data_IF_573152842489
#
_entry.id   IF_573152842489
#
_cell.length_a   1.000
_cell.length_b   1.000
_cell.length_c   1.000
_cell.angle_alpha   90.00
_cell.angle_beta   90.00
_cell.angle_gamma   90.00
#
_symmetry.space_group_name_H-M   'P 1'
#
loop_
_entity.id
_entity.type
_entity.pdbx_description
1 polymer ?
#
# COMPACT_ATOMS: atom_id res chain seq x y z
N UNK A 1 4.89 8.07 -27.38
CA UNK A 1 3.77 7.87 -26.35
C UNK A 1 3.69 6.41 -26.26
N UNK A 2 3.55 6.02 -24.93
CA UNK A 2 3.47 4.65 -24.29
C UNK A 2 1.74 4.82 -24.95
N UNK A 3 2.07 2.89 -26.02
CA UNK A 3 1.02 2.14 -26.25
C UNK A 3 0.24 1.82 -25.27
N UNK A 4 -1.52 2.46 -25.23
CA UNK A 4 -2.45 2.64 -24.38
C UNK A 4 -2.58 0.68 -24.34
N UNK A 5 -2.58 -0.02 -23.57
CA UNK A 5 -2.63 -1.52 -23.96
C UNK A 5 -4.15 -2.11 -23.34
N UNK A 6 -4.83 -1.16 -24.70
CA UNK A 6 -6.72 -1.30 -24.01
C UNK A 6 -7.03 -2.82 -23.48
N UNK A 7 -6.26 -3.58 -23.27
CA UNK A 7 -6.63 -5.15 -22.66
C UNK A 7 -6.44 -4.92 -21.00
N UNK A 8 -5.75 -3.90 -21.13
CA UNK A 8 -5.50 -3.94 -19.40
C UNK A 8 -6.92 -2.80 -18.86
N UNK A 9 -7.56 -2.34 -19.54
CA UNK A 9 -8.72 -2.02 -18.85
C UNK A 9 -9.66 -2.35 -18.44
N UNK A 10 -10.22 -2.44 -17.14
CA UNK A 10 -11.30 -2.88 -16.40
C UNK A 10 -12.73 -2.46 -16.82
N UNK A 11 -13.22 -3.23 -18.13
CA UNK A 11 -14.24 -2.27 -18.07
C UNK A 11 -15.41 -2.56 -17.75
N UNK A 12 -15.43 -3.80 -16.77
CA UNK A 12 -16.58 -4.44 -16.19
C UNK A 12 -16.47 -2.98 -15.41
N UNK A 13 -15.54 -2.93 -14.54
CA UNK A 13 -15.48 -2.03 -13.06
C UNK A 13 -15.94 -1.00 -13.63
N UNK A 14 -15.42 -0.02 -14.90
CA UNK A 14 -15.74 0.90 -15.40
C UNK A 14 -17.21 1.36 -15.40
N UNK A 15 -17.93 -0.22 -16.09
CA UNK A 15 -19.35 0.02 -16.43
C UNK A 15 -20.66 0.30 -14.92
N UNK A 16 -19.43 -0.44 -13.91
CA UNK A 16 -20.60 -0.88 -12.70
C UNK A 16 -20.28 0.77 -12.12
N UNK A 17 -19.21 1.19 -12.27
CA UNK A 17 -19.23 2.58 -11.64
C UNK A 17 -20.05 3.47 -12.04
N UNK A 18 -20.29 3.48 -13.57
CA UNK A 18 -20.66 4.41 -14.39
C UNK A 18 -22.45 3.99 -14.22
N UNK A 19 -22.65 2.41 -14.10
CA UNK A 19 -23.89 2.30 -13.81
C UNK A 19 -24.62 2.86 -12.69
N UNK A 20 -23.82 2.81 -11.52
CA UNK A 20 -24.12 3.05 -10.33
C UNK A 20 -24.26 4.46 -10.15
N UNK A 21 -23.45 4.99 -10.66
CA UNK A 21 -23.19 6.70 -10.62
C UNK A 21 -24.63 7.50 -11.52
N UNK A 22 -25.49 6.81 -12.62
CA UNK A 22 -26.49 6.85 -12.98
C UNK A 22 -27.67 6.47 -12.10
N UNK A 23 -27.23 5.08 -11.76
CA UNK A 23 -28.65 4.84 -10.74
C UNK A 23 -28.88 5.26 -9.05
N UNK A 24 -27.78 6.33 -8.92
CA UNK A 24 -27.64 7.13 -7.81
C UNK A 24 -28.52 8.31 -8.26
N UNK A 25 -28.25 9.11 -9.56
CA UNK A 25 -28.55 10.41 -10.13
C UNK A 25 -30.21 9.94 -10.26
N UNK A 26 -31.07 8.97 -10.85
CA UNK A 26 -32.04 8.75 -11.08
C UNK A 26 -33.15 8.72 -9.58
N UNK A 27 -32.22 7.64 -8.84
CA UNK A 27 -32.65 7.63 -7.36
C UNK A 27 -33.27 9.36 -6.61
N UNK A 28 -32.16 9.98 -6.44
CA UNK A 28 -31.98 11.30 -6.60
C UNK A 28 -32.92 12.03 -6.88
N UNK A 29 -33.64 12.08 -8.15
CA UNK A 29 -34.27 12.44 -9.00
C UNK A 29 -35.48 12.54 -8.55
N UNK A 30 -35.67 10.69 -8.48
CA UNK A 30 -37.20 10.46 -8.44
C UNK A 30 -37.58 10.83 -7.12
N UNK A 31 -36.39 10.88 -6.13
CA UNK A 31 -36.58 11.75 -4.45
C UNK A 31 -37.05 13.28 -4.90
N UNK A 32 -37.02 13.77 -5.78
CA UNK A 32 -37.54 15.53 -6.31
C UNK A 32 -36.07 16.42 -5.12
N UNK A 33 -34.95 15.78 -5.37
CA UNK A 33 -33.60 16.20 -4.25
C UNK A 33 -32.63 17.19 -5.74
N UNK A 34 -32.57 18.56 -5.02
CA UNK A 34 -32.07 19.53 -5.64
C UNK A 34 -30.09 18.77 -5.94
N UNK A 35 -29.63 19.44 -6.94
CA UNK A 35 -28.80 19.29 -7.40
C UNK A 35 -28.03 17.38 -7.77
N UNK A 36 -29.22 16.78 -7.66
CA UNK A 36 -29.28 15.23 -8.29
C UNK A 36 -27.98 14.62 -8.79
N UNK A 37 -27.51 15.10 -9.97
CA UNK A 37 -26.20 14.82 -10.26
C UNK A 37 -24.89 14.73 -8.89
N UNK A 38 -24.91 15.09 -8.35
CA UNK A 38 -24.11 15.49 -6.98
C UNK A 38 -24.20 13.94 -6.74
N UNK A 39 -24.71 13.04 -6.59
CA UNK A 39 -25.22 11.67 -5.71
C UNK A 39 -24.24 10.74 -6.89
N UNK A 40 -24.23 11.14 -7.96
CA UNK A 40 -23.48 10.36 -9.06
C UNK A 40 -22.09 10.49 -8.90
N UNK A 41 -21.70 11.80 -8.81
CA UNK A 41 -20.67 12.23 -8.55
C UNK A 41 -19.92 11.63 -7.09
N UNK A 42 -20.85 11.60 -6.14
CA UNK A 42 -20.47 11.17 -4.84
C UNK A 42 -20.30 9.85 -4.50
N UNK A 43 -21.12 8.82 -5.57
CA UNK A 43 -21.22 7.96 -5.81
C UNK A 43 -19.58 7.17 -6.65
N UNK A 44 -19.37 7.79 -7.43
CA UNK A 44 -17.79 7.48 -8.15
C UNK A 44 -16.81 7.74 -7.47
N UNK A 45 -17.09 8.94 -6.46
CA UNK A 45 -15.68 9.39 -5.40
C UNK A 45 -15.78 8.11 -4.54
N UNK A 46 -16.72 7.61 -3.82
CA UNK A 46 -16.82 6.97 -2.68
C UNK A 46 -16.21 5.35 -3.20
N UNK A 47 -16.21 4.77 -3.85
CA UNK A 47 -15.27 3.37 -4.80
C UNK A 47 -14.27 3.40 -4.40
N UNK A 48 -13.82 2.96 -3.52
CA UNK A 48 -11.92 3.01 -2.74
C UNK A 48 -11.81 1.52 -3.53
N UNK A 49 -10.32 1.25 -3.55
CA UNK A 49 -9.99 -0.10 -3.44
C UNK A 49 -9.84 -1.16 -2.85
N UNK A 50 -10.22 -0.63 -1.51
CA UNK A 50 -10.85 -2.24 -0.38
C UNK A 50 -12.25 -1.39 0.16
N UNK A 51 -12.77 -2.41 0.92
CA UNK A 51 -14.15 -2.15 1.35
C UNK A 51 -14.04 -1.21 2.69
N UNK A 52 -13.11 -1.79 3.68
CA UNK A 52 -12.49 -0.57 5.24
C UNK A 52 -12.49 0.31 4.55
N UNK A 53 -11.78 1.19 3.34
CA UNK A 53 -11.50 2.64 3.41
C UNK A 53 -12.83 2.96 2.28
N UNK A 54 -13.78 2.44 1.51
CA UNK A 54 -14.90 2.96 1.44
C UNK A 54 -15.48 2.67 2.80
N UNK A 55 -15.76 2.20 3.18
CA UNK A 55 -16.48 2.99 4.26
C UNK A 55 -16.04 3.80 5.48
N UNK A 56 -14.65 3.88 5.67
CA UNK A 56 -13.87 5.00 6.39
C UNK A 56 -14.15 6.22 5.77
N UNK A 57 -13.72 6.20 4.15
CA UNK A 57 -13.72 7.20 3.43
C UNK A 57 -15.74 8.08 3.39
N UNK A 58 -16.22 7.34 3.75
CA UNK A 58 -17.86 7.99 3.54
C UNK A 58 -18.30 8.57 4.81
N UNK A 59 -17.77 8.09 6.01
CA UNK A 59 -17.90 8.26 7.30
C UNK A 59 -17.27 9.49 7.34
N UNK A 60 -15.96 9.28 6.76
CA UNK A 60 -14.93 10.93 6.88
C UNK A 60 -15.76 11.99 6.19
N UNK A 61 -16.51 11.83 4.95
CA UNK A 61 -17.41 12.63 4.32
C UNK A 61 -18.78 13.16 5.11
N UNK A 62 -19.02 12.60 5.69
CA UNK A 62 -20.49 13.08 6.64
C UNK A 62 -19.62 13.74 7.91
N UNK A 63 -18.75 13.31 8.31
CA UNK A 63 -17.76 14.53 9.76
C UNK A 63 -17.46 15.73 9.00
N UNK A 64 -16.69 15.53 7.12
CA UNK A 64 -16.45 16.90 6.96
C UNK A 64 -17.50 17.74 6.43
N UNK A 65 -18.49 16.91 6.20
CA UNK A 65 -20.14 17.54 5.74
C UNK A 65 -20.36 18.64 7.04
N UNK A 66 -20.32 18.21 8.33
CA UNK A 66 -20.52 18.75 9.26
C UNK A 66 -20.10 19.97 9.59
N UNK A 67 -18.28 19.59 9.44
CA UNK A 67 -17.32 21.06 9.33
C UNK A 67 -17.95 21.91 8.37
N UNK A 68 -18.09 21.53 7.16
CA UNK A 68 -18.28 22.59 5.87
C UNK A 68 -19.86 23.28 6.30
N UNK A 69 -20.47 22.85 6.80
CA UNK A 69 -21.84 23.13 7.02
C UNK A 69 -21.81 24.13 8.48
N UNK A 70 -20.93 23.67 9.27
CA UNK A 70 -21.09 24.83 10.54
C UNK A 70 -19.85 25.90 9.91
N UNK A 71 -19.40 25.78 9.47
CA UNK A 71 -18.54 27.30 8.74
C UNK A 71 -19.22 27.82 7.88
N UNK A 72 -20.00 27.47 6.69
CA UNK A 72 -20.91 28.00 5.50
C UNK A 72 -21.76 28.71 6.06
N UNK A 73 -22.35 28.53 7.15
CA UNK A 73 -23.00 29.15 8.19
C UNK A 73 -22.95 30.74 8.62
N UNK A 74 -22.26 30.55 9.55
CA UNK A 74 -21.55 31.77 10.14
C UNK A 74 -21.24 32.79 8.54
N UNK A 75 -20.05 32.21 7.68
CA UNK A 75 -19.58 33.08 6.91
C UNK A 75 -20.94 33.54 5.81
N UNK A 76 -21.33 32.91 5.26
CA UNK A 76 -22.69 32.98 4.23
C UNK A 76 -23.82 33.78 4.85
N UNK A 77 -24.25 34.15 5.85
CA UNK A 77 -24.85 34.62 6.98
C UNK A 77 -23.79 36.26 6.55
N UNK A 78 -22.80 36.18 7.58
CA UNK A 78 -22.45 38.08 7.58
C UNK A 78 -21.90 38.16 6.19
N UNK A 79 -21.07 37.56 5.45
CA UNK A 79 -20.12 37.67 4.30
C UNK A 79 -20.93 37.47 3.16
N UNK A 80 -22.16 37.33 2.78
CA UNK A 80 -23.27 36.71 1.82
C UNK A 80 -22.87 35.45 0.74
N UNK A 81 -23.45 35.27 0.16
CA UNK A 81 -22.87 34.38 -0.70
C UNK A 81 -22.04 34.77 -2.33
N UNK A 82 -21.08 35.59 -1.94
CA UNK A 82 -20.01 35.94 -3.08
C UNK A 82 -19.07 34.85 -3.27
N UNK A 83 -18.59 34.76 -4.48
CA UNK A 83 -17.26 33.96 -4.84
C UNK A 83 -16.09 33.89 -3.71
N UNK A 84 -15.49 35.11 -3.14
CA UNK A 84 -14.65 35.03 -1.69
C UNK A 84 -15.16 34.54 -0.80
N UNK A 85 -16.24 34.68 -0.59
CA UNK A 85 -17.21 34.05 0.87
C UNK A 85 -16.91 32.64 0.84
N UNK A 86 -17.06 31.73 -0.18
CA UNK A 86 -16.71 30.59 -0.85
C UNK A 86 -15.31 29.98 -0.72
N UNK A 87 -14.41 31.32 -0.83
CA UNK A 87 -13.02 31.21 -0.67
C UNK A 87 -12.47 30.83 0.69
N UNK A 88 -13.31 31.51 1.45
CA UNK A 88 -13.37 31.46 2.92
C UNK A 88 -13.15 30.11 3.52
N UNK A 89 -14.78 29.60 2.92
CA UNK A 89 -15.35 28.23 3.75
C UNK A 89 -14.14 27.19 3.56
N UNK A 90 -13.89 27.14 2.28
CA UNK A 90 -12.95 26.37 1.03
C UNK A 90 -11.61 26.38 2.28
N UNK A 91 -10.79 27.81 2.14
CA UNK A 91 -9.22 27.33 2.87
C UNK A 91 -9.82 26.98 4.17
N UNK A 92 -10.73 27.10 4.95
CA UNK A 92 -11.25 26.91 6.32
C UNK A 92 -11.55 25.40 6.65
N UNK A 93 -12.17 24.78 5.58
CA UNK A 93 -12.35 23.06 5.32
C UNK A 93 -11.21 22.65 4.85
N UNK A 94 -10.43 23.29 4.15
CA UNK A 94 -9.11 22.43 3.77
C UNK A 94 -8.65 22.40 5.35
N UNK A 95 -7.97 23.47 5.85
CA UNK A 95 -6.94 23.57 7.06
C UNK A 95 -7.44 22.47 7.90
N UNK A 96 -9.27 22.81 8.11
CA UNK A 96 -9.34 21.66 9.07
C UNK A 96 -9.66 20.21 8.89
N UNK A 97 -10.07 19.71 7.56
CA UNK A 97 -9.42 18.31 7.15
C UNK A 97 -8.26 17.48 6.62
N UNK A 98 -7.04 18.59 6.78
CA UNK A 98 -6.07 18.52 6.79
C UNK A 98 -5.25 18.24 8.24
N UNK A 99 -5.91 18.42 9.16
CA UNK A 99 -5.71 18.86 10.78
C UNK A 99 -6.32 17.42 11.22
N UNK A 100 -7.11 17.01 10.64
CA UNK A 100 -7.84 15.50 11.11
C UNK A 100 -7.78 14.44 9.92
N UNK A 101 -6.80 14.33 9.19
CA UNK A 101 -6.38 13.98 8.43
C UNK A 101 -7.63 13.25 7.49
N UNK A 102 -8.29 14.06 6.79
CA UNK A 102 -9.59 13.72 6.42
C UNK A 102 -9.84 14.10 5.07
N UNK A 103 -8.35 14.24 4.00
CA UNK A 103 -8.19 14.51 2.86
C UNK A 103 -9.22 14.71 1.74
N UNK A 104 -9.48 13.28 1.96
CA UNK A 104 -10.32 12.55 1.27
C UNK A 104 -11.74 12.86 0.75
N UNK A 105 -12.20 13.70 1.93
CA UNK A 105 -13.74 14.13 2.15
C UNK A 105 -13.62 15.53 1.38
N UNK A 106 -12.57 16.05 1.42
CA UNK A 106 -12.98 18.04 0.79
C UNK A 106 -13.48 17.71 -0.46
N UNK A 107 -13.41 16.99 -1.41
CA UNK A 107 -13.75 17.64 -3.09
C UNK A 107 -15.13 17.60 -2.80
N UNK A 108 -15.57 16.42 -2.23
CA UNK A 108 -17.25 16.16 -1.84
C UNK A 108 -17.85 17.70 -1.48
N UNK A 109 -17.43 17.87 -0.34
CA UNK A 109 -17.67 19.09 0.59
C UNK A 109 -17.44 20.21 0.39
N UNK A 110 -16.53 20.01 -0.77
CA UNK A 110 -16.58 21.89 -1.72
C UNK A 110 -17.23 21.60 -2.31
N UNK A 111 -17.52 20.51 -3.35
CA UNK A 111 -19.03 20.82 -4.01
C UNK A 111 -20.40 21.37 -3.49
N UNK A 112 -20.60 20.38 -2.06
CA UNK A 112 -21.84 20.93 -1.67
C UNK A 112 -21.62 22.46 -0.66
N UNK A 113 -20.20 22.70 -0.49
CA UNK A 113 -20.14 24.67 0.11
C UNK A 113 -20.88 25.20 -1.59
N UNK A 114 -20.36 24.78 -2.76
CA UNK A 114 -20.98 25.89 -3.87
C UNK A 114 -22.47 25.22 -3.94
N UNK A 115 -23.18 24.47 -3.70
CA UNK A 115 -24.63 24.32 -3.46
C UNK A 115 -25.28 25.55 -2.81
N UNK A 116 -24.73 25.43 -1.39
CA UNK A 116 -25.15 26.58 -0.27
C UNK A 116 -25.08 27.87 -0.93
N UNK A 117 -23.55 28.41 -1.79
CA UNK A 117 -23.53 30.03 -2.44
C UNK A 117 -24.34 30.16 -3.53
N UNK A 118 -24.45 29.03 -4.68
CA UNK A 118 -25.82 29.14 -5.48
C UNK A 118 -27.38 29.41 -4.83
N UNK A 119 -27.50 28.56 -3.73
CA UNK A 119 -28.93 28.87 -3.20
C UNK A 119 -29.26 30.31 -2.50
N UNK A 120 -28.29 30.95 -2.24
CA UNK A 120 -28.40 32.31 -1.62
C UNK A 120 -27.95 32.19 0.51
N UNK A 121 -27.07 30.85 0.13
CA UNK A 121 -27.48 30.35 1.96
C UNK A 121 -27.88 29.31 2.75
N UNK A 122 -27.20 28.74 3.75
CA UNK A 122 -27.78 27.73 4.08
C UNK A 122 -28.85 27.60 5.21
N UNK A 123 -29.63 26.79 4.75
CA UNK A 123 -31.20 26.85 5.00
C UNK A 123 -31.28 24.88 5.07
N UNK A 124 -32.60 24.41 6.63
CA UNK A 124 -32.83 23.43 6.90
C UNK A 124 -32.96 22.95 5.99
N UNK A 125 -33.31 23.17 4.84
CA UNK A 125 -33.91 22.49 3.77
C UNK A 125 -32.92 22.01 2.77
N UNK A 126 -31.74 23.07 2.75
CA UNK A 126 -31.26 22.79 2.18
C UNK A 126 -29.88 21.60 2.89
N UNK A 127 -29.56 21.59 3.99
CA UNK A 127 -28.90 20.72 4.44
C UNK A 127 -29.15 19.42 4.35
N UNK A 128 -30.80 19.34 4.28
CA UNK A 128 -31.55 17.93 4.19
C UNK A 128 -30.95 17.29 2.80
N UNK A 129 -31.49 18.15 2.51
CA UNK A 129 -30.77 17.88 0.88
C UNK A 129 -29.71 17.34 0.37
N UNK A 130 -29.16 17.80 0.91
CA UNK A 130 -27.33 17.37 0.95
C UNK A 130 -26.97 15.67 1.77
N UNK A 131 -27.42 16.12 2.73
CA UNK A 131 -27.48 14.67 3.65
C UNK A 131 -27.97 13.65 2.53
N UNK A 132 -29.19 13.77 1.76
CA UNK A 132 -29.96 12.90 1.18
C UNK A 132 -28.82 12.20 0.16
N UNK A 133 -28.37 13.57 -0.28
CA UNK A 133 -27.32 12.89 -1.83
C UNK A 133 -26.54 12.29 -1.09
N UNK A 134 -25.71 12.79 -0.17
CA UNK A 134 -24.68 12.00 0.67
C UNK A 134 -24.69 10.46 1.06
N UNK A 135 -26.20 10.67 1.86
CA UNK A 135 -27.27 9.04 1.99
C UNK A 135 -26.50 8.34 0.77
N UNK A 136 -27.38 8.63 -0.34
CA UNK A 136 -27.59 7.90 -1.78
C UNK A 136 -26.89 7.98 -2.11
N UNK A 137 -25.27 8.83 -2.67
CA UNK A 137 -24.16 8.86 -3.32
C UNK A 137 -23.24 7.41 -2.71
N UNK A 138 -23.15 7.65 -1.02
CA UNK A 138 -22.27 6.88 -0.78
C UNK A 138 -22.79 5.72 -0.41
N UNK A 139 -23.99 5.67 -0.12
CA UNK A 139 -24.34 4.00 -0.11
C UNK A 139 -24.34 3.12 -1.27
N UNK A 140 -24.81 3.58 -2.77
CA UNK A 140 -24.58 3.04 -3.62
C UNK A 140 -22.95 2.28 -3.98
N UNK A 141 -22.17 3.84 -3.47
CA UNK A 141 -20.83 3.33 -3.61
C UNK A 141 -20.38 2.08 -2.67
N UNK A 142 -20.88 1.81 -1.46
CA UNK A 142 -20.67 1.29 -0.71
C UNK A 142 -20.90 -0.20 -1.52
N UNK A 143 -22.36 -0.30 -1.64
CA UNK A 143 -23.01 -1.58 -2.08
C UNK A 143 -22.16 -2.33 -3.64
N UNK A 144 -21.94 -0.98 -4.51
CA UNK A 144 -21.26 -1.51 -5.60
C UNK A 144 -19.55 -1.94 -4.82
N UNK A 145 -19.38 -1.17 -4.09
CA UNK A 145 -17.77 -1.99 -3.83
C UNK A 145 -17.61 -3.63 -3.39
N UNK A 146 -19.11 -3.15 -2.28
CA UNK A 146 -19.44 -5.07 -1.92
C UNK A 146 -19.44 -5.55 -2.71
N UNK A 147 -20.30 -5.52 -4.12
CA UNK A 147 -20.25 -6.60 -5.02
C UNK A 147 -19.06 -6.82 -6.52
N UNK A 148 -18.12 -6.13 -5.53
CA UNK A 148 -17.36 -5.90 -6.71
C UNK A 148 -16.04 -7.16 -6.64
N UNK A 149 -15.62 -7.92 -7.76
CA UNK A 149 -15.48 -9.06 -7.61
C UNK A 149 -13.89 -8.44 -7.34
N UNK A 150 -13.03 -8.33 -6.04
CA UNK A 150 -12.05 -8.28 -5.45
C UNK A 150 -10.56 -9.45 -6.72
N UNK A 151 -9.72 -8.60 -7.63
CA UNK A 151 -8.95 -9.56 -8.19
C UNK A 151 -7.27 -10.46 -6.93
N UNK A 152 -8.35 -10.93 -6.15
CA UNK A 152 -7.48 -11.02 -4.79
C UNK A 152 -6.46 -12.47 -5.43
N UNK A 153 -6.71 -13.26 -6.24
CA UNK A 153 -6.02 -14.00 -7.12
C UNK A 153 -4.68 -13.46 -7.93
N UNK A 154 -4.87 -12.35 -8.13
CA UNK A 154 -3.98 -11.57 -9.43
C UNK A 154 -2.66 -10.78 -8.52
N UNK A 155 -3.42 -10.24 -7.42
CA UNK A 155 -2.40 -9.83 -5.86
C UNK A 155 -1.77 -10.73 -5.22
N UNK A 156 -2.97 -11.85 -5.36
CA UNK A 156 -1.69 -13.18 -4.42
C UNK A 156 -0.61 -13.35 -5.87
N UNK A 157 -0.82 -13.77 -6.39
CA UNK A 157 -0.06 -14.38 -8.05
C UNK A 157 1.29 -13.05 -7.98
N UNK A 158 0.67 -11.50 -7.83
CA UNK A 158 1.91 -10.72 -7.89
C UNK A 158 2.60 -10.68 -6.60
N UNK A 159 2.58 -11.20 -5.67
CA UNK A 159 3.24 -10.90 -4.33
C UNK A 159 4.04 -12.51 -4.38
N UNK A 160 3.31 -13.68 -4.99
CA UNK A 160 3.83 -14.69 -5.22
C UNK A 160 5.37 -14.78 -6.36
N UNK A 161 4.92 -14.08 -7.33
CA UNK A 161 5.93 -13.53 -8.50
C UNK A 161 6.90 -12.46 -7.64
N UNK A 162 7.01 -11.73 -7.04
CA UNK A 162 7.70 -10.70 -6.48
C UNK A 162 8.73 -11.60 -5.14
N UNK A 163 8.18 -12.54 -4.18
CA UNK A 163 8.59 -13.23 -3.48
C UNK A 163 9.86 -14.36 -3.96
N UNK A 164 9.20 -14.99 -5.21
CA UNK A 164 10.13 -16.12 -6.19
C UNK A 164 11.06 -15.22 -6.71
N UNK A 165 11.27 -13.33 -7.06
CA UNK A 165 12.09 -12.44 -7.72
C UNK A 165 13.21 -12.27 -6.25
N UNK A 166 12.43 -12.05 -5.27
CA UNK A 166 13.45 -11.79 -3.81
C UNK A 166 14.28 -12.95 -3.66
N UNK A 167 13.80 -14.07 -3.64
CA UNK A 167 14.59 -15.74 -3.49
C UNK A 167 15.38 -15.64 -3.79
N UNK A 168 15.29 -15.52 -5.45
CA UNK A 168 16.50 -15.29 -6.77
C UNK A 168 17.38 -14.63 -6.22
N UNK A 169 17.11 -13.16 -5.88
CA UNK A 169 18.30 -12.31 -5.38
C UNK A 169 19.14 -12.81 -4.34
N UNK A 170 18.41 -13.50 -3.66
CA UNK A 170 19.31 -13.53 -2.09
C UNK A 170 20.07 -15.23 -2.81
N UNK A 171 19.71 -16.14 -3.42
CA UNK A 171 20.84 -17.02 -3.77
C UNK A 171 21.78 -16.76 -4.39
N UNK A 172 21.50 -15.90 -5.39
CA UNK A 172 22.72 -14.95 -6.25
C UNK A 172 23.27 -14.65 -5.25
N UNK A 173 23.27 -13.73 -4.45
CA UNK A 173 23.97 -13.17 -3.95
C UNK A 173 24.70 -13.89 -3.13
N UNK A 174 24.49 -15.38 -2.23
CA UNK A 174 24.81 -16.63 -1.36
C UNK A 174 25.95 -17.24 -2.48
N UNK A 175 25.82 -17.14 -3.77
CA UNK A 175 26.93 -17.98 -4.81
C UNK A 175 27.77 -16.74 -4.96
N UNK A 176 27.34 -15.99 -4.98
CA UNK A 176 28.43 -14.99 -5.52
C UNK A 176 29.21 -14.52 -4.21
N UNK A 177 29.13 -14.43 -3.06
CA UNK A 177 30.08 -14.28 -2.06
C UNK A 177 31.05 -15.37 -1.50
N UNK A 178 31.01 -16.32 -3.05
CA UNK A 178 31.61 -17.58 -2.65
C UNK A 178 32.90 -17.72 -4.38
N UNK A 179 32.19 -16.33 -5.01
CA UNK A 179 32.99 -16.38 -6.62
C UNK A 179 33.84 -15.38 -5.92
N UNK A 180 35.46 -15.46 -6.99
CA UNK A 180 36.28 -14.47 -6.54
C UNK A 180 35.73 -13.48 -8.05
N UNK A 181 35.14 -13.68 -9.18
CA UNK A 181 34.85 -12.99 -10.43
C UNK A 181 33.31 -12.03 -9.80
N UNK A 182 33.49 -10.81 -9.86
CA UNK A 182 32.37 -9.62 -9.63
C UNK A 182 32.06 -9.21 -11.07
N UNK A 183 32.72 -9.95 -12.30
CA UNK A 183 32.06 -9.44 -13.47
C UNK A 183 31.08 -9.65 -13.78
N UNK A 184 30.15 -7.93 -14.03
CA UNK A 184 28.64 -8.62 -14.89
C UNK A 184 27.47 -8.18 -13.59
N UNK A 185 27.36 -7.05 -13.57
CA UNK A 185 26.26 -6.27 -13.16
C UNK A 185 25.16 -6.27 -13.77
N UNK A 186 24.02 -6.98 -13.14
CA UNK A 186 22.80 -7.33 -13.87
C UNK A 186 21.72 -6.62 -12.92
N UNK A 187 21.58 -5.31 -12.87
CA UNK A 187 20.13 -4.35 -12.61
C UNK A 187 18.80 -4.90 -13.03
N UNK A 188 18.61 -5.69 -14.28
CA UNK A 188 17.59 -5.95 -14.52
C UNK A 188 16.52 -6.82 -13.76
N UNK A 189 16.94 -7.39 -12.31
CA UNK A 189 16.37 -8.18 -11.64
C UNK A 189 15.95 -7.02 -10.66
N UNK A 190 16.10 -6.13 -10.07
CA UNK A 190 16.27 -4.76 -9.38
C UNK A 190 14.44 -4.23 -10.16
N UNK A 191 14.96 -3.97 -11.13
CA UNK A 191 14.03 -3.53 -12.29
C UNK A 191 12.91 -4.13 -11.78
N UNK A 192 12.74 -5.29 -12.38
CA UNK A 192 11.86 -6.17 -11.95
C UNK A 192 10.99 -6.17 -10.52
N UNK A 193 11.09 -6.30 -9.90
CA UNK A 193 11.20 -6.18 -8.22
C UNK A 193 10.86 -5.19 -7.94
N UNK A 194 10.78 -3.53 -8.53
CA UNK A 194 10.66 -2.71 -8.10
C UNK A 194 9.31 -2.02 -8.82
N UNK A 195 8.90 -2.81 -9.80
CA UNK A 195 7.45 -2.84 -11.12
C UNK A 195 6.57 -3.65 -9.97
N UNK A 196 6.42 -4.70 -9.19
CA UNK A 196 6.06 -5.43 -8.71
C UNK A 196 5.49 -4.74 -6.94
N UNK A 197 6.45 -4.15 -6.66
CA UNK A 197 6.43 -3.68 -4.98
C UNK A 197 5.52 -2.88 -4.99
N UNK A 198 4.55 -2.96 -3.73
CA UNK A 198 4.08 -2.09 -2.52
C UNK A 198 4.78 -1.32 -2.12
N UNK A 199 5.02 -0.32 -1.17
CA UNK A 199 5.77 0.28 -0.60
C UNK A 199 6.60 0.00 0.49
N UNK A 200 5.96 -0.84 1.25
CA UNK A 200 6.84 -1.84 1.94
C UNK A 200 7.99 -2.69 1.56
N UNK A 201 7.35 -3.30 0.66
CA UNK A 201 8.10 -4.02 -0.51
C UNK A 201 9.08 -3.06 -1.15
N UNK A 202 9.30 -2.03 -1.52
CA UNK A 202 10.22 -1.24 -1.66
C UNK A 202 10.72 -0.75 -1.14
N UNK A 203 10.82 -0.85 0.09
CA UNK A 203 11.65 -0.48 1.18
C UNK A 203 12.21 -2.09 1.19
N UNK A 204 12.04 -3.09 1.10
CA UNK A 204 12.84 -4.41 1.23
C UNK A 204 13.81 -4.84 0.15
N UNK A 205 13.06 -4.07 -1.00
CA UNK A 205 14.37 -4.15 -2.43
C UNK A 205 15.16 -3.55 -2.34
N UNK A 206 15.35 -1.86 -1.78
CA UNK A 206 16.13 -0.75 -1.42
C UNK A 206 17.43 -1.70 -0.49
N UNK A 207 17.04 -1.73 0.34
CA UNK A 207 17.66 -3.11 1.12
C UNK A 207 18.78 -3.83 0.53
N UNK A 208 17.83 -4.89 -0.11
CA UNK A 208 18.75 -5.43 -1.21
C UNK A 208 19.63 -5.11 -2.40
N UNK A 209 19.19 -4.39 -2.95
CA UNK A 209 19.94 -3.32 -3.86
C UNK A 209 21.12 -2.91 -3.00
N UNK A 210 20.93 -2.03 -1.83
CA UNK A 210 22.03 -1.95 -0.80
C UNK A 210 22.93 -3.08 -0.62
N UNK A 211 22.28 -4.22 -0.58
CA UNK A 211 23.36 -5.28 -0.31
C UNK A 211 24.18 -5.82 -0.86
N UNK A 212 23.59 -5.56 -2.08
CA UNK A 212 23.95 -6.35 -3.42
C UNK A 212 25.56 -5.37 -3.85
N UNK A 213 24.84 -4.38 -4.31
CA UNK A 213 26.04 -3.44 -4.32
C UNK A 213 27.47 -3.16 -3.55
N UNK A 214 27.10 -3.82 -1.92
CA UNK A 214 28.17 -3.88 -1.19
C UNK A 214 29.05 -4.99 -1.47
N UNK A 215 28.23 -6.27 -1.69
CA UNK A 215 29.09 -7.57 -2.04
C UNK A 215 30.31 -7.56 -3.51
N UNK A 216 29.76 -6.34 -4.30
CA UNK A 216 30.41 -6.01 -5.08
C UNK A 216 31.69 -5.62 -5.28
N UNK A 217 32.18 -4.83 -4.03
CA UNK A 217 32.97 -4.53 -3.35
C UNK A 217 34.15 -5.23 -2.65
N UNK A 218 33.58 -6.66 -2.29
CA UNK A 218 34.57 -7.69 -1.91
C UNK A 218 35.32 -7.45 -3.64
N UNK A 219 36.78 -7.57 -2.52
CA UNK A 219 37.94 -7.73 -3.47
C UNK A 219 38.41 -9.10 -3.25
N UNK A 220 37.66 -10.16 -2.00
CA UNK A 220 39.02 -11.16 -2.19
C UNK A 220 37.59 -11.70 -1.25
N UNK A 221 37.66 -13.52 -1.00
CA UNK A 221 36.42 -14.03 -0.35
C UNK A 221 36.98 -14.04 0.92
N UNK A 222 36.49 -13.14 1.76
CA UNK A 222 37.28 -13.53 3.49
C UNK A 222 36.61 -15.17 3.95
N UNK A 223 37.10 -15.33 5.15
CA UNK A 223 36.55 -16.63 5.62
C UNK A 223 35.24 -16.76 5.97
N UNK A 224 34.76 -15.63 6.65
CA UNK A 224 33.05 -15.38 6.67
C UNK A 224 32.07 -15.08 6.01
N UNK A 225 32.95 -15.25 4.07
CA UNK A 225 31.70 -15.60 3.36
C UNK A 225 31.13 -16.63 3.38
N UNK A 226 31.51 -17.27 3.77
CA UNK A 226 31.06 -19.11 3.86
C UNK A 226 29.54 -19.22 4.40
N UNK A 227 29.80 -19.06 6.10
CA UNK A 227 28.48 -18.70 6.90
C UNK A 227 27.67 -17.87 6.64
N UNK A 228 27.96 -16.64 5.98
CA UNK A 228 27.30 -15.59 5.42
C UNK A 228 26.18 -16.39 4.09
N UNK A 229 27.10 -16.72 3.43
CA UNK A 229 26.47 -17.67 2.11
C UNK A 229 25.27 -18.92 2.51
N UNK A 230 25.93 -19.39 2.94
CA UNK A 230 25.18 -20.53 4.27
C UNK A 230 23.40 -19.63 4.55
N UNK A 231 23.30 -18.73 5.27
CA UNK A 231 22.57 -17.84 6.16
C UNK A 231 21.50 -17.43 5.02
N UNK A 232 22.47 -16.74 3.79
CA UNK A 232 21.39 -16.35 2.60
C UNK A 232 20.83 -17.38 1.89
N UNK A 233 21.15 -18.17 1.69
CA UNK A 233 20.11 -19.50 0.94
C UNK A 233 19.92 -19.89 1.98
N UNK A 234 19.16 -20.20 3.11
CA UNK A 234 18.97 -20.67 4.29
C UNK A 234 17.42 -19.49 4.08
N UNK A 235 17.43 -18.33 4.37
CA UNK A 235 16.55 -17.18 4.24
C UNK A 235 16.00 -17.42 2.69
N UNK A 236 16.60 -17.31 1.85
CA UNK A 236 15.98 -18.19 0.65
C UNK A 236 14.84 -18.93 0.50
N UNK A 237 15.28 -19.89 1.12
CA UNK A 237 14.56 -21.18 1.59
C UNK A 237 12.91 -20.79 2.41
N UNK A 238 13.61 -20.43 3.15
CA UNK A 238 12.42 -19.50 3.94
C UNK A 238 11.82 -18.47 3.86
N UNK A 239 12.18 -17.84 2.71
CA UNK A 239 11.30 -16.58 2.35
C UNK A 239 9.93 -16.56 1.73
N UNK A 240 8.67 -16.86 2.65
CA UNK A 240 7.39 -16.94 1.88
C UNK A 240 6.40 -15.78 2.79
N UNK A 241 5.23 -15.69 2.51
CA UNK A 241 4.47 -14.58 3.02
C UNK A 241 4.39 -15.10 4.73
N UNK A 242 3.97 -16.29 4.86
CA UNK A 242 3.82 -16.83 6.37
C UNK A 242 4.78 -16.57 7.11
N UNK A 243 6.33 -16.62 6.43
CA UNK A 243 7.24 -16.34 7.63
C UNK A 243 7.20 -15.03 7.79
N UNK A 244 7.29 -15.18 9.66
CA UNK A 244 7.27 -14.10 10.78
C UNK A 244 8.85 -13.51 10.90
N UNK A 245 9.96 -14.03 10.20
CA UNK A 245 11.36 -14.25 10.53
C UNK A 245 11.95 -14.13 11.99
N UNK A 246 11.37 -14.41 12.89
CA UNK A 246 11.72 -14.90 14.35
C UNK A 246 12.90 -15.41 14.52
N UNK A 247 13.00 -16.83 14.09
CA UNK A 247 14.18 -17.91 14.21
C UNK A 247 15.06 -16.93 13.07
N UNK A 248 14.42 -16.51 11.95
CA UNK A 248 16.19 -16.06 11.00
C UNK A 248 16.57 -14.87 11.71
N UNK A 249 16.10 -13.72 12.30
CA UNK A 249 16.33 -12.97 13.21
C UNK A 249 17.50 -13.25 14.75
N UNK A 250 17.01 -14.17 15.00
CA UNK A 250 17.96 -15.34 16.28
C UNK A 250 18.92 -15.69 15.62
N UNK A 251 19.14 -16.26 14.89
CA UNK A 251 19.96 -16.93 13.91
C UNK A 251 21.35 -15.28 13.60
N UNK A 252 20.47 -14.89 12.53
CA UNK A 252 21.34 -13.19 12.69
C UNK A 252 21.57 -12.87 13.98
N UNK A 253 21.29 -12.50 14.64
CA UNK A 253 22.21 -12.56 16.11
C UNK A 253 23.43 -13.76 16.58
N UNK A 254 23.08 -14.54 16.28
CA UNK A 254 24.32 -15.44 16.67
C UNK A 254 25.57 -15.39 15.73
N UNK A 255 24.84 -14.82 14.36
CA UNK A 255 26.06 -14.17 13.50
C UNK A 255 27.03 -13.43 13.90
N UNK A 256 26.33 -12.14 14.17
CA UNK A 256 27.01 -10.98 14.92
C UNK A 256 27.96 -11.18 16.01
N UNK A 257 27.41 -12.34 17.06
CA UNK A 257 27.95 -12.61 17.93
C UNK A 257 29.51 -13.20 17.54
N UNK A 258 29.22 -14.31 16.55
CA UNK A 258 30.57 -15.44 15.91
C UNK A 258 31.50 -14.29 15.12
N UNK A 259 31.19 -12.44 14.58
CA UNK A 259 31.66 -11.76 13.78
C UNK A 259 32.41 -11.24 15.57
N UNK A 260 32.17 -10.84 16.20
CA UNK A 260 32.66 -10.23 17.29
C UNK A 260 34.07 -11.19 18.02
N UNK A 261 33.38 -12.24 17.92
CA UNK A 261 34.27 -13.48 18.53
C UNK A 261 36.04 -13.56 17.75
N UNK A 262 35.70 -13.58 16.54
CA UNK A 262 36.52 -13.83 15.69
C UNK A 262 37.78 -13.04 15.85
N UNK A 263 39.22 -13.00 15.67
CA UNK A 263 40.38 -12.38 15.70
C UNK A 263 40.47 -11.16 15.13
N UNK A 264 40.86 -10.22 15.23
CA UNK A 264 41.21 -9.04 14.24
C UNK A 264 41.98 -9.46 12.65
N UNK A 265 41.54 -9.00 12.08
CA UNK A 265 42.40 -9.26 10.63
C UNK A 265 43.26 -8.31 10.63
N UNK A 266 44.68 -8.93 10.53
CA UNK A 266 46.22 -8.81 9.86
C UNK A 266 46.49 -7.58 8.83
N UNK A 267 45.72 -7.51 7.82
CA UNK A 267 45.64 -7.07 6.98
C UNK A 267 44.42 -6.04 6.56
N UNK A 268 45.11 -4.68 6.01
CA UNK A 268 44.09 -3.45 5.74
C UNK A 268 42.75 -3.89 4.51
N UNK A 269 43.45 -5.17 3.66
CA UNK A 269 42.48 -5.73 2.62
C UNK A 269 41.18 -6.50 3.54
N UNK A 270 41.79 -7.46 4.21
CA UNK A 270 41.24 -8.20 5.03
C UNK A 270 39.87 -7.28 6.33
N UNK A 271 40.48 -6.32 6.32
CA UNK A 271 39.66 -5.43 7.29
C UNK A 271 38.78 -4.97 6.90
N UNK A 272 38.96 -4.42 5.71
CA UNK A 272 38.30 -3.40 4.73
C UNK A 272 36.96 -4.75 3.86
N UNK A 273 37.74 -5.27 3.78
CA UNK A 273 36.48 -6.86 3.63
C UNK A 273 35.68 -7.47 4.61
N UNK A 274 36.18 -7.17 5.85
CA UNK A 274 35.51 -7.88 6.87
C UNK A 274 34.10 -6.52 7.21
N UNK A 275 34.74 -5.18 7.38
CA UNK A 275 34.16 -4.07 7.39
C UNK A 275 32.51 -4.34 6.33
N UNK A 276 32.58 -4.78 5.07
CA UNK A 276 31.70 -5.00 4.07
C UNK A 276 31.18 -5.86 4.78
N UNK A 277 31.48 -7.44 5.10
CA UNK A 277 30.36 -8.24 5.45
C UNK A 277 29.48 -7.74 6.56
N UNK A 278 30.11 -7.29 7.59
CA UNK A 278 29.37 -6.52 8.81
C UNK A 278 28.54 -5.45 8.39
N UNK A 279 28.68 -4.96 7.55
CA UNK A 279 27.76 -3.86 6.81
C UNK A 279 25.96 -4.53 6.52
N UNK A 280 26.71 -5.79 5.50
CA UNK A 280 25.55 -6.88 4.66
C UNK A 280 24.97 -7.34 6.00
N UNK A 281 25.26 -8.05 6.76
CA UNK A 281 24.66 -8.41 7.98
C UNK A 281 23.94 -7.38 8.67
N UNK A 282 24.12 -6.20 8.90
CA UNK A 282 23.37 -4.90 9.44
C UNK A 282 22.17 -4.39 8.47
N UNK A 283 22.40 -4.72 6.83
CA UNK A 283 21.30 -4.30 5.93
C UNK A 283 20.35 -5.77 6.19
N UNK A 284 20.79 -6.87 6.20
CA UNK A 284 20.19 -8.43 6.32
C UNK A 284 19.09 -7.84 7.13
N UNK A 285 19.69 -7.30 8.54
CA UNK A 285 18.99 -7.55 9.98
C UNK A 285 17.70 -6.26 9.30
N UNK A 286 17.78 -5.32 8.81
CA UNK A 286 16.74 -4.28 8.37
C UNK A 286 15.70 -5.01 7.48
N UNK A 287 16.70 -5.86 6.34
CA UNK A 287 15.60 -6.77 5.41
C UNK A 287 14.60 -7.92 6.00
N UNK A 288 14.96 -8.17 7.10
CA UNK A 288 14.15 -8.97 7.91
C UNK A 288 12.80 -8.51 8.75
N UNK A 289 13.85 -7.23 9.62
CA UNK A 289 12.52 -6.55 10.20
C UNK A 289 11.86 -6.03 9.81
N UNK A 290 11.82 -5.70 8.08
CA UNK A 290 10.79 -4.77 7.39
C UNK A 290 9.70 -6.23 7.11
N UNK A 291 10.19 -7.28 7.00
CA UNK A 291 9.24 -8.24 6.68
C UNK A 291 8.40 -9.12 7.90
N UNK A 292 9.22 -8.81 9.01
CA UNK A 292 8.76 -8.97 10.21
C UNK A 292 7.39 -8.54 10.46
N UNK A 293 7.90 -6.91 10.47
CA UNK A 293 7.19 -5.14 10.66
C UNK A 293 5.88 -5.98 9.50
N UNK A 294 5.76 -5.96 8.21
CA UNK A 294 4.85 -6.74 7.23
C UNK A 294 4.11 -7.75 8.04
N UNK A 295 4.78 -8.58 8.17
CA UNK A 295 3.50 -9.83 8.93
C UNK A 295 3.01 -9.21 10.04
N UNK A 296 3.43 -8.75 11.25
CA UNK A 296 2.59 -8.27 12.28
C UNK A 296 1.71 -7.22 12.06
N UNK A 297 1.54 -6.15 11.12
CA UNK A 297 0.87 -5.73 10.69
C UNK A 297 -0.66 -5.80 10.09
N UNK A 298 -0.67 -7.51 9.98
CA UNK A 298 -1.58 -8.75 9.06
C UNK A 298 -2.69 -8.22 10.02
N UNK A 299 -3.90 -8.25 10.12
CA UNK A 299 -5.13 -9.13 11.01
C UNK A 299 -4.66 -10.48 10.81
N UNK A 300 -5.27 -10.67 12.52
CA UNK A 300 -4.99 -11.84 12.73
C UNK A 300 -5.58 -12.93 11.98
N UNK A 301 -6.99 -12.71 11.47
CA UNK A 301 -7.61 -13.82 10.61
C UNK A 301 -6.97 -13.89 9.04
N UNK A 302 -6.24 -12.91 8.70
CA UNK A 302 -5.18 -13.02 7.84
C UNK A 302 -4.31 -13.63 7.61
N UNK A 303 -3.42 -13.58 9.05
CA UNK A 303 -2.33 -14.49 9.30
C UNK A 303 -2.60 -16.05 9.41
N UNK A 304 -3.63 -16.51 9.97
CA UNK A 304 -4.12 -17.47 10.15
C UNK A 304 -4.49 -18.55 8.68
N UNK A 305 -5.25 -17.67 7.70
CA UNK A 305 -5.72 -18.05 6.45
C UNK A 305 -4.48 -17.89 6.07
N UNK A 306 -2.93 -17.56 6.28
CA UNK A 306 -2.22 -17.72 5.35
C UNK A 306 -1.37 -18.83 5.46
N UNK A 307 -1.32 -19.07 7.25
CA UNK A 307 -0.62 -20.28 7.59
C UNK A 307 -1.65 -21.47 7.01
N UNK A 308 -2.92 -21.36 7.18
CA UNK A 308 -3.73 -22.95 6.59
C UNK A 308 -3.44 -22.76 5.08
N UNK A 309 -2.83 -21.67 3.99
CA UNK A 309 -2.55 -22.43 2.91
C UNK A 309 -1.65 -22.55 2.60
N UNK A 310 -0.49 -21.69 3.39
CA UNK A 310 0.72 -22.92 3.05
C UNK A 310 0.98 -23.95 3.56
N UNK A 311 0.33 -24.78 4.88
CA UNK A 311 0.16 -25.64 5.33
C UNK A 311 -0.66 -26.94 3.92
N UNK A 312 -1.79 -26.53 3.11
CA UNK A 312 -2.20 -27.12 1.74
C UNK A 312 -1.47 -27.18 1.16
N UNK A 313 -0.68 -26.49 0.55
CA UNK A 313 0.24 -26.43 -0.22
C UNK A 313 1.11 -27.59 0.06
N UNK A 314 2.23 -27.89 0.87
CA UNK A 314 2.68 -28.61 1.60
C UNK A 314 2.42 -29.53 1.65
N UNK A 315 1.41 -30.33 1.78
CA UNK A 315 0.64 -31.49 1.88
C UNK A 315 0.21 -32.08 1.03
N UNK A 316 0.77 -33.05 -0.22
CA UNK A 316 0.13 -33.49 -1.39
C UNK A 316 -1.41 -34.21 -1.38
N UNK A 317 -2.32 -33.80 -2.12
CA UNK A 317 -3.45 -35.11 -1.73
C UNK A 317 -3.25 -36.32 -1.67
N UNK A 318 -3.72 -36.69 -0.17
CA UNK A 318 -3.49 -38.00 -0.45
C UNK A 318 -4.17 -38.87 -1.67
N UNK A 319 -3.65 -39.68 -2.42
CA UNK A 319 -4.43 -40.30 -3.30
C UNK A 319 -5.14 -41.44 -2.27
N UNK A 320 -6.76 -40.70 -2.67
CA UNK A 320 -7.86 -41.53 -2.64
C UNK A 320 -7.81 -42.83 -3.99
N UNK A 321 -7.47 -44.00 -2.73
CA UNK A 321 -7.91 -45.12 -3.22
C UNK A 321 -9.33 -45.46 -3.34
#
# INVERSE_FOLDING_TARGET
MKQINLKQVNWMKALKIAGGGVAAILLAEALGLQNAASAGIITLLTVQNTRRETVMSSVRRFAGFGIMTLLSLPIYHFCGTAPWSFGIVLLLLLLLCYAFRMDDATPINAVMATHYMFAGGVSIGMVGNEILLLVIGSGIGVCLNWFMPRNLKKIHEMQRQLDEEIRGILERMSVRLLEADHTGYDDSCFARTERLSEELRREQCRVLQVMYRQLLRLNQIPEQATPLSAFLKEIAQHFHEGNDCTALLEQLEEQFAAYRRDALPETRAAFENRAILYSILTELRSFLEIKQRFYLALPEQERKQMFERLTRDITPPAQLQ
#
